data_IF_573235996985
#
_entry.id   IF_573235996985
#
_cell.length_a   1.000
_cell.length_b   1.000
_cell.length_c   1.000
_cell.angle_alpha   90.00
_cell.angle_beta   90.00
_cell.angle_gamma   90.00
#
_symmetry.space_group_name_H-M   'P 1'
#
loop_
_entity.id
_entity.type
_entity.pdbx_description
1 polymer ?
#
# COMPACT_ATOMS: atom_id res chain seq x y z
N UNK A 1 12.61 7.07 -33.22
CA UNK A 1 12.11 5.12 -33.51
C UNK A 1 11.03 5.06 -32.03
N UNK A 2 9.86 4.69 -32.75
CA UNK A 2 8.83 4.35 -31.64
C UNK A 2 8.85 2.94 -31.75
N UNK A 3 9.31 2.33 -30.60
CA UNK A 3 9.53 1.24 -30.47
C UNK A 3 7.83 0.98 -29.65
N UNK A 4 6.70 0.72 -30.28
CA UNK A 4 5.24 0.08 -29.26
C UNK A 4 5.50 -1.08 -29.13
N UNK A 5 5.70 -1.73 -27.85
CA UNK A 5 5.48 -2.62 -26.81
C UNK A 5 4.51 -3.38 -26.88
N UNK A 6 3.67 -4.11 -27.13
CA UNK A 6 2.53 -4.97 -27.05
C UNK A 6 2.30 -5.19 -26.02
N UNK A 7 1.24 -5.15 -25.55
CA UNK A 7 0.84 -5.06 -23.81
C UNK A 7 -0.03 -6.85 -23.70
N UNK A 8 0.66 -7.75 -23.43
CA UNK A 8 -0.44 -8.80 -22.98
C UNK A 8 -0.17 -8.94 -21.32
N UNK A 9 -1.66 -8.63 -21.13
CA UNK A 9 -2.17 -8.55 -19.98
C UNK A 9 -2.14 -10.09 -18.91
N UNK A 10 -1.06 -10.74 -18.27
CA UNK A 10 -1.05 -11.50 -17.61
C UNK A 10 -1.27 -11.34 -16.43
N UNK A 11 -2.73 -12.05 -16.55
CA UNK A 11 -3.68 -11.63 -15.14
C UNK A 11 -3.27 -12.75 -14.25
N UNK A 12 -3.01 -12.62 -13.33
CA UNK A 12 -2.78 -13.40 -11.70
C UNK A 12 -3.76 -13.97 -10.68
N UNK A 13 -3.97 -15.00 -11.20
CA UNK A 13 -4.98 -14.83 -10.07
C UNK A 13 -5.12 -15.16 -9.14
N UNK A 14 -5.87 -14.28 -7.99
CA UNK A 14 -5.88 -14.32 -6.66
C UNK A 14 -6.58 -15.44 -6.00
N UNK A 15 -5.44 -16.19 -5.38
CA UNK A 15 -6.58 -17.27 -4.66
C UNK A 15 -7.02 -16.51 -3.30
N UNK A 16 -8.56 -16.13 -3.28
CA UNK A 16 -9.17 -16.24 -2.22
C UNK A 16 -9.57 -17.12 -1.91
N UNK A 17 -8.80 -17.45 -0.03
CA UNK A 17 -9.37 -18.47 0.53
C UNK A 17 -9.75 -17.61 2.05
N UNK A 18 -11.12 -17.75 1.69
CA UNK A 18 -12.24 -17.51 2.41
C UNK A 18 -12.27 -18.31 3.66
N UNK A 19 -12.01 -18.13 4.79
CA UNK A 19 -12.54 -18.99 6.09
C UNK A 19 -12.76 -18.93 6.92
N UNK A 20 -13.98 -17.99 6.50
CA UNK A 20 -14.89 -17.84 8.24
C UNK A 20 -15.56 -18.48 8.65
N UNK A 21 -14.75 -19.20 9.93
CA UNK A 21 -15.38 -20.17 11.14
C UNK A 21 -15.59 -19.39 12.15
N UNK A 22 -16.86 -19.11 12.17
CA UNK A 22 -17.70 -18.50 13.59
C UNK A 22 -17.83 -19.45 14.58
N UNK A 23 -17.08 -19.39 15.53
CA UNK A 23 -17.71 -20.37 17.46
C UNK A 23 -17.96 -18.86 18.08
N UNK A 24 -19.69 -18.76 18.25
CA UNK A 24 -20.21 -18.67 19.55
C UNK A 24 -19.95 -19.88 20.25
N UNK A 25 -19.53 -19.49 21.65
CA UNK A 25 -20.06 -20.54 22.82
C UNK A 25 -19.46 -20.25 24.09
N UNK A 26 -20.49 -19.72 24.53
CA UNK A 26 -20.28 -19.61 26.31
C UNK A 26 -19.76 -19.50 27.22
N UNK A 27 -20.73 -18.41 27.95
CA UNK A 27 -20.39 -18.08 28.98
C UNK A 27 -20.42 -19.02 30.35
N UNK A 28 -19.90 -19.44 30.77
CA UNK A 28 -19.95 -20.03 32.28
C UNK A 28 -19.18 -19.30 33.42
N UNK A 29 -20.59 -18.79 34.08
CA UNK A 29 -19.77 -18.27 35.68
C UNK A 29 -19.77 -19.74 36.77
N UNK A 30 -18.14 -19.73 37.14
CA UNK A 30 -18.18 -20.52 38.40
C UNK A 30 -17.39 -19.28 39.88
N UNK A 31 -18.17 -19.45 40.71
CA UNK A 31 -17.82 -19.24 42.09
C UNK A 31 -16.64 -19.29 42.84
N UNK A 32 -16.14 -18.40 43.42
CA UNK A 32 -15.05 -18.41 45.00
C UNK A 32 -15.49 -19.97 45.78
N UNK A 33 -14.34 -20.51 46.03
CA UNK A 33 -13.73 -21.57 47.13
C UNK A 33 -12.71 -20.65 47.70
N UNK A 34 -12.00 -20.14 48.58
CA UNK A 34 -11.08 -20.27 49.20
C UNK A 34 -10.42 -22.16 49.86
N UNK A 35 -9.53 -21.96 49.87
CA UNK A 35 -8.75 -23.89 50.39
C UNK A 35 -7.27 -23.20 50.92
N UNK A 36 -6.97 -22.59 51.91
CA UNK A 36 -5.28 -22.59 52.16
C UNK A 36 -5.03 -24.57 52.29
N UNK A 37 -3.62 -24.74 51.56
CA UNK A 37 -2.61 -25.28 52.37
C UNK A 37 -1.86 -26.46 51.34
N UNK A 38 -0.44 -25.69 51.67
CA UNK A 38 1.07 -26.53 51.65
C UNK A 38 1.26 -26.94 50.19
N UNK A 39 2.57 -26.57 50.04
CA UNK A 39 3.28 -26.85 48.83
C UNK A 39 3.90 -27.99 48.85
N UNK A 40 4.77 -29.14 48.05
CA UNK A 40 5.99 -28.10 47.32
C UNK A 40 5.73 -28.29 45.73
N UNK A 41 6.71 -27.87 45.01
CA UNK A 41 7.05 -28.57 43.33
C UNK A 41 6.11 -29.53 42.33
N UNK A 42 6.09 -28.32 41.86
CA UNK A 42 5.84 -28.89 40.10
C UNK A 42 6.24 -27.55 39.32
N UNK A 43 7.23 -27.59 38.11
CA UNK A 43 7.54 -26.86 37.56
C UNK A 43 6.38 -26.27 36.95
N UNK A 44 6.56 -25.01 36.58
CA UNK A 44 5.76 -24.15 35.51
C UNK A 44 5.52 -24.67 34.41
N UNK A 45 4.71 -25.09 33.27
CA UNK A 45 4.48 -25.85 32.59
C UNK A 45 4.50 -24.54 32.06
N UNK A 46 5.37 -24.52 30.76
CA UNK A 46 5.51 -23.86 29.59
C UNK A 46 4.51 -23.10 29.19
N UNK A 47 3.86 -22.34 29.30
CA UNK A 47 2.66 -22.11 28.24
C UNK A 47 2.76 -20.92 27.27
N UNK A 48 3.22 -21.90 26.23
CA UNK A 48 3.21 -21.38 25.03
C UNK A 48 2.96 -20.06 24.26
N UNK A 49 3.13 -19.54 25.11
CA UNK A 49 2.93 -18.15 24.08
C UNK A 49 3.69 -18.14 22.40
N UNK A 50 3.29 -18.86 22.17
CA UNK A 50 3.50 -18.92 20.52
C UNK A 50 3.85 -17.56 19.80
N UNK A 51 4.45 -16.43 20.78
CA UNK A 51 5.23 -15.08 20.13
C UNK A 51 6.31 -16.05 18.84
N UNK A 52 5.31 -15.94 17.68
CA UNK A 52 6.13 -15.68 16.90
C UNK A 52 7.29 -14.91 16.87
N UNK A 53 8.66 -15.29 17.05
CA UNK A 53 9.79 -14.19 17.07
C UNK A 53 10.26 -14.39 15.65
N UNK A 54 10.11 -13.19 14.81
CA UNK A 54 10.37 -12.89 13.75
C UNK A 54 11.69 -13.50 13.62
N UNK A 55 12.05 -13.88 12.50
CA UNK A 55 13.77 -14.17 12.01
C UNK A 55 14.15 -13.33 11.92
N UNK A 56 15.03 -13.23 12.01
CA UNK A 56 16.21 -11.80 12.15
C UNK A 56 16.80 -11.48 10.48
N UNK A 57 16.05 -12.37 10.17
CA UNK A 57 16.63 -12.19 8.53
C UNK A 57 15.42 -11.20 7.72
N UNK A 58 13.87 -11.80 8.66
CA UNK A 58 12.39 -10.96 8.64
C UNK A 58 12.72 -9.66 9.35
N UNK A 59 13.15 -9.60 10.23
CA UNK A 59 13.54 -8.08 10.90
C UNK A 59 14.32 -7.43 9.88
N UNK A 60 15.36 -7.72 9.18
CA UNK A 60 16.29 -7.06 8.60
C UNK A 60 15.78 -6.52 7.55
N UNK A 61 14.96 -7.43 6.55
CA UNK A 61 13.53 -7.27 5.57
C UNK A 61 12.65 -5.75 5.95
N UNK A 62 12.42 -5.99 7.24
CA UNK A 62 11.28 -5.15 7.90
C UNK A 62 11.79 -3.82 7.88
N UNK A 63 12.91 -3.28 8.30
CA UNK A 63 13.55 -2.26 8.51
C UNK A 63 14.44 -2.04 7.04
N UNK A 64 14.13 -2.49 6.23
CA UNK A 64 14.93 -2.43 4.61
C UNK A 64 14.02 -1.44 4.48
N UNK A 65 12.70 -1.82 4.17
CA UNK A 65 11.48 -1.77 3.94
C UNK A 65 10.88 -0.24 4.49
N UNK A 66 10.83 -0.29 6.08
CA UNK A 66 10.89 0.58 6.54
C UNK A 66 11.61 2.03 6.45
N UNK A 67 12.56 1.58 6.04
CA UNK A 67 14.01 2.89 5.90
C UNK A 67 13.14 3.74 4.32
N UNK A 68 12.65 2.53 3.33
CA UNK A 68 12.38 3.18 2.12
C UNK A 68 11.07 3.90 2.36
N UNK A 69 10.34 3.65 3.06
CA UNK A 69 8.93 4.84 3.69
C UNK A 69 9.17 5.69 4.32
N UNK A 70 10.58 6.00 5.32
CA UNK A 70 10.54 6.92 5.93
C UNK A 70 10.40 8.51 5.13
N UNK A 71 9.81 8.92 5.51
CA UNK A 71 9.81 10.90 4.93
C UNK A 71 10.72 11.73 4.69
N UNK A 72 12.34 11.37 5.49
CA UNK A 72 13.15 12.09 5.10
C UNK A 72 14.03 11.46 5.05
N UNK A 73 13.98 10.01 4.35
CA UNK A 73 15.40 9.39 4.09
C UNK A 73 15.55 9.62 2.63
N UNK A 74 17.23 9.94 2.47
CA UNK A 74 17.48 10.47 1.39
C UNK A 74 17.35 8.79 0.79
N UNK A 75 16.32 8.86 0.07
CA UNK A 75 15.94 7.81 -0.78
C UNK A 75 17.27 7.60 -2.13
N UNK A 76 18.34 8.80 -2.09
CA UNK A 76 19.60 8.62 -3.43
C UNK A 76 20.78 7.73 -2.30
N UNK A 77 20.66 7.71 -1.04
CA UNK A 77 21.75 6.95 -0.32
C UNK A 77 21.35 5.29 -0.40
N UNK A 78 19.79 5.55 -0.51
CA UNK A 78 19.58 3.38 -0.13
C UNK A 78 19.48 3.03 -1.73
N UNK A 79 19.87 4.57 -2.52
CA UNK A 79 19.78 3.43 -3.85
C UNK A 79 21.02 2.65 -4.32
N UNK A 80 21.81 1.66 -5.00
CA UNK A 80 22.83 1.23 -5.35
C UNK A 80 23.12 1.46 -6.74
N UNK A 81 22.22 1.56 -7.38
CA UNK A 81 22.42 1.98 -9.02
C UNK A 81 22.23 3.46 -9.31
N UNK A 82 22.88 3.72 -10.14
CA UNK A 82 22.70 5.24 -10.70
C UNK A 82 22.11 5.30 -12.21
N UNK A 83 22.35 4.21 -12.68
CA UNK A 83 21.90 3.97 -13.48
C UNK A 83 21.25 2.91 -13.98
N UNK A 84 19.97 2.21 -15.06
CA UNK A 84 19.83 1.29 -15.40
C UNK A 84 19.94 0.68 -17.51
N UNK A 85 20.44 -0.22 -17.50
CA UNK A 85 20.08 -0.45 -19.32
C UNK A 85 18.95 -0.41 -19.73
N UNK A 86 18.41 0.19 -20.48
CA UNK A 86 16.62 0.33 -20.91
C UNK A 86 16.53 -0.77 -21.58
N UNK A 87 17.58 -1.65 -22.12
CA UNK A 87 17.35 -3.27 -23.21
C UNK A 87 16.90 -3.80 -21.91
N UNK A 88 17.29 -3.90 -20.88
CA UNK A 88 16.80 -5.13 -19.92
C UNK A 88 15.56 -4.62 -19.17
N UNK A 89 15.26 -3.40 -18.87
CA UNK A 89 13.73 -3.34 -18.73
C UNK A 89 12.64 -3.93 -19.36
N UNK A 90 12.04 -5.06 -18.40
CA UNK A 90 10.60 -5.47 -19.09
C UNK A 90 9.60 -5.27 -18.94
N UNK A 91 9.43 -4.63 -17.70
CA UNK A 91 8.02 -4.09 -17.37
C UNK A 91 8.49 -2.90 -16.38
N UNK A 92 7.48 -2.45 -16.23
CA UNK A 92 7.32 -0.61 -15.22
C UNK A 92 6.11 -1.00 -14.64
N UNK A 93 6.04 -1.62 -13.24
CA UNK A 93 4.63 -1.50 -12.45
C UNK A 93 4.89 -0.08 -11.76
N UNK A 94 3.24 0.52 -11.99
CA UNK A 94 3.51 2.04 -10.86
C UNK A 94 2.59 1.27 -9.89
N UNK A 95 3.15 1.36 -8.94
CA UNK A 95 2.10 0.59 -7.57
C UNK A 95 1.55 1.93 -6.64
N UNK A 96 1.91 3.03 -6.32
CA UNK A 96 1.59 4.30 -6.59
C UNK A 96 1.58 5.55 -6.68
N UNK A 97 0.98 6.94 -6.72
CA UNK A 97 1.82 7.95 -6.85
C UNK A 97 3.26 8.47 -6.49
N UNK A 98 3.87 7.41 -5.82
CA UNK A 98 5.32 7.83 -5.53
C UNK A 98 5.96 6.68 -5.70
N UNK A 99 5.62 5.42 -6.20
CA UNK A 99 6.39 4.04 -5.84
C UNK A 99 5.93 3.53 -7.45
N UNK A 100 7.33 3.26 -7.73
CA UNK A 100 7.43 2.92 -9.25
C UNK A 100 8.41 1.47 -9.13
N UNK A 101 8.17 0.03 -9.94
CA UNK A 101 8.69 -1.06 -9.99
C UNK A 101 9.60 -1.03 -10.88
N UNK A 102 10.91 -1.51 -11.30
CA UNK A 102 11.42 -1.70 -12.80
C UNK A 102 11.87 -3.21 -12.75
N UNK A 103 11.23 -4.50 -14.00
CA UNK A 103 11.22 -5.43 -13.84
C UNK A 103 12.16 -5.70 -14.93
N UNK A 104 13.94 -6.18 -14.47
CA UNK A 104 15.13 -5.96 -15.25
C UNK A 104 14.97 -8.09 -15.35
N UNK A 105 13.99 -8.39 -15.25
CA UNK A 105 13.62 -9.95 -15.08
C UNK A 105 14.61 -10.44 -14.61
N UNK A 106 14.58 -12.48 -14.26
CA UNK A 106 15.35 -13.00 -13.32
C UNK A 106 15.47 -12.99 -12.13
N UNK A 107 14.38 -12.07 -11.36
CA UNK A 107 14.38 -11.58 -10.35
C UNK A 107 15.26 -10.34 -9.33
N UNK A 108 15.59 -9.32 -10.77
CA UNK A 108 16.09 -8.30 -10.28
C UNK A 108 14.84 -7.01 -10.32
N UNK A 109 14.51 -6.90 -9.71
CA UNK A 109 13.51 -5.71 -9.07
C UNK A 109 14.00 -4.29 -8.83
N UNK A 110 14.02 -3.33 -9.26
CA UNK A 110 14.81 -2.35 -8.72
C UNK A 110 13.43 -1.22 -7.97
N UNK A 111 13.23 -0.81 -6.90
CA UNK A 111 12.44 -0.10 -6.96
C UNK A 111 12.90 1.60 -6.64
N UNK A 112 11.73 2.18 -7.61
CA UNK A 112 12.31 3.74 -7.63
C UNK A 112 10.71 4.79 -6.57
N UNK A 113 11.06 5.45 -5.41
CA UNK A 113 10.68 6.33 -4.72
C UNK A 113 10.61 7.72 -5.11
N UNK A 114 10.31 8.47 -5.56
CA UNK A 114 9.83 9.46 -5.85
C UNK A 114 9.62 10.99 -4.59
N UNK A 115 10.05 11.69 -4.74
CA UNK A 115 10.63 12.50 -3.59
C UNK A 115 9.16 13.36 -3.41
N UNK A 116 8.33 13.62 -4.44
CA UNK A 116 7.05 13.90 -4.47
C UNK A 116 5.85 13.33 -5.17
N UNK A 117 4.97 13.55 -5.06
CA UNK A 117 3.55 12.81 -5.95
C UNK A 117 3.85 13.35 -7.26
N UNK A 118 3.98 12.09 -8.07
CA UNK A 118 3.89 12.45 -9.79
C UNK A 118 2.16 12.63 -10.18
N UNK A 119 1.93 13.78 -10.75
CA UNK A 119 0.68 13.56 -11.60
C UNK A 119 0.51 12.86 -11.88
N UNK A 120 -1.05 12.50 -11.96
CA UNK A 120 -1.28 11.29 -13.26
C UNK A 120 -1.11 9.79 -12.85
N UNK A 121 0.27 9.78 -12.26
CA UNK A 121 0.58 8.69 -11.92
C UNK A 121 -0.64 7.77 -10.70
N UNK A 122 -0.89 6.52 -11.21
CA UNK A 122 -2.21 5.86 -10.84
C UNK A 122 -1.42 4.30 -11.22
N UNK A 123 -1.60 3.16 -9.97
CA UNK A 123 -1.63 2.21 -10.30
C UNK A 123 -2.02 1.20 -11.66
N UNK A 124 -1.28 0.63 -12.51
CA UNK A 124 -1.53 0.67 -13.72
C UNK A 124 -1.24 1.78 -14.61
N UNK A 125 -1.09 2.50 -14.30
CA UNK A 125 -1.06 3.60 -15.67
C UNK A 125 0.44 3.78 -16.29
N UNK A 126 0.15 3.76 -17.80
CA UNK A 126 1.54 3.62 -18.38
C UNK A 126 2.36 4.60 -18.30
N UNK A 127 3.44 4.56 -18.54
CA UNK A 127 4.60 5.80 -18.08
C UNK A 127 5.14 5.74 -19.83
N UNK A 128 6.13 7.14 -19.91
CA UNK A 128 6.92 7.12 -20.64
C UNK A 128 8.21 7.15 -19.71
N UNK A 129 9.18 7.69 -20.13
CA UNK A 129 10.97 7.83 -19.36
C UNK A 129 11.83 7.58 -20.34
N UNK A 130 12.40 8.71 -19.75
CA UNK A 130 13.50 9.47 -20.77
C UNK A 130 15.18 8.84 -20.95
N UNK A 131 15.40 8.08 -21.70
CA UNK A 131 16.61 7.19 -22.51
C UNK A 131 17.84 8.24 -22.59
N UNK A 132 18.89 8.17 -21.83
CA UNK A 132 19.92 8.87 -22.60
C UNK A 132 21.19 7.67 -22.71
N UNK A 133 21.61 7.41 -24.04
CA UNK A 133 22.91 6.37 -24.40
C UNK A 133 22.84 5.05 -23.79
N UNK A 134 20.62 4.59 -24.06
CA UNK A 134 20.61 3.27 -23.95
C UNK A 134 20.64 2.79 -22.61
N UNK A 135 20.61 4.11 -21.79
CA UNK A 135 20.49 4.13 -20.07
C UNK A 135 19.32 4.66 -19.79
N UNK A 136 18.73 4.29 -18.49
CA UNK A 136 18.11 4.94 -17.60
C UNK A 136 18.61 5.71 -16.46
N UNK A 137 18.71 6.94 -16.39
CA UNK A 137 19.69 7.38 -15.35
C UNK A 137 18.66 7.60 -14.29
N UNK A 138 19.38 8.03 -12.90
CA UNK A 138 18.78 8.72 -11.49
C UNK A 138 18.70 10.38 -12.59
N UNK A 139 17.84 11.31 -12.11
CA UNK A 139 17.79 12.83 -12.34
C UNK A 139 16.64 12.31 -13.97
N UNK A 140 16.59 11.14 -14.55
CA UNK A 140 15.61 11.18 -15.66
C UNK A 140 14.55 11.60 -15.46
N UNK A 141 13.67 11.82 -16.90
CA UNK A 141 12.32 11.85 -16.45
C UNK A 141 11.26 10.85 -16.56
N UNK A 142 10.46 10.84 -16.03
CA UNK A 142 9.42 9.64 -15.88
C UNK A 142 7.66 10.93 -15.97
N UNK A 143 7.04 10.21 -16.68
CA UNK A 143 5.77 10.82 -17.16
C UNK A 143 4.83 10.03 -17.35
N UNK A 144 3.36 10.14 -16.63
CA UNK A 144 2.70 9.55 -16.70
C UNK A 144 1.49 9.29 -17.86
N UNK A 145 1.43 8.68 -18.85
CA UNK A 145 0.78 8.77 -20.22
C UNK A 145 -1.26 8.79 -19.36
N UNK A 146 -1.59 9.60 -19.62
CA UNK A 146 -3.00 9.92 -20.19
C UNK A 146 -4.09 9.96 -21.14
N UNK A 147 -4.70 9.00 -21.09
CA UNK A 147 -5.71 8.45 -22.24
C UNK A 147 -6.43 10.03 -22.38
N UNK A 148 -6.39 10.44 -23.20
CA UNK A 148 -7.38 11.37 -24.03
C UNK A 148 -8.24 11.38 -25.24
N UNK A 149 -9.67 11.55 -25.19
CA UNK A 149 -10.42 10.84 -25.68
C UNK A 149 -10.21 9.30 -26.84
N UNK A 150 -10.36 9.43 -27.73
CA UNK A 150 -10.24 8.12 -28.52
C UNK A 150 -8.68 7.95 -28.98
N UNK A 151 -8.07 6.87 -28.11
CA UNK A 151 -6.69 6.66 -28.41
C UNK A 151 -5.39 7.66 -29.07
N UNK A 152 -5.39 8.76 -28.01
CA UNK A 152 -4.62 9.67 -27.71
C UNK A 152 -4.06 9.38 -26.41
N UNK A 153 -2.80 9.26 -26.55
CA UNK A 153 -1.71 9.40 -25.03
C UNK A 153 -1.41 11.05 -24.73
N UNK A 154 -1.83 11.57 -23.95
CA UNK A 154 -1.03 12.77 -23.42
C UNK A 154 0.18 12.07 -22.40
N UNK A 155 1.09 13.46 -22.56
CA UNK A 155 2.08 13.06 -21.05
C UNK A 155 2.22 13.97 -20.44
N UNK A 156 1.39 13.47 -19.15
CA UNK A 156 1.67 14.27 -17.74
C UNK A 156 3.16 15.30 -17.68
N UNK A 157 2.72 15.78 -16.37
CA UNK A 157 4.40 16.22 -15.77
C UNK A 157 5.50 15.80 -15.94
N UNK A 158 6.33 16.27 -16.12
CA UNK A 158 8.05 15.45 -15.76
C UNK A 158 8.13 15.21 -14.22
N UNK A 159 8.50 14.26 -14.22
CA UNK A 159 8.91 13.44 -12.28
C UNK A 159 10.34 12.94 -12.26
N UNK A 160 11.09 13.37 -11.32
CA UNK A 160 12.45 13.28 -11.57
C UNK A 160 12.87 11.58 -10.85
N UNK A 161 13.71 11.14 -11.08
CA UNK A 161 13.82 9.57 -10.20
C UNK A 161 15.49 10.10 -10.02
N UNK A 162 14.68 10.05 -8.59
CA UNK A 162 16.14 10.04 -7.28
C UNK A 162 17.46 8.95 -6.99
N UNK A 163 16.84 7.90 -7.70
CA UNK A 163 17.69 6.39 -7.45
C UNK A 163 17.41 5.06 -7.80
N UNK A 164 17.70 3.88 -7.92
CA UNK A 164 17.21 3.01 -8.07
C UNK A 164 17.56 2.01 -6.88
N UNK A 165 16.66 1.92 -5.96
CA UNK A 165 16.84 0.72 -4.86
C UNK A 165 16.56 -0.59 -5.31
N UNK A 166 17.73 -1.63 -5.06
CA UNK A 166 17.23 -2.64 -5.45
C UNK A 166 16.76 -3.75 -4.32
N UNK A 167 15.46 -4.17 -4.70
CA UNK A 167 14.73 -4.77 -3.72
C UNK A 167 15.01 -6.43 -4.26
N UNK A 168 15.19 -7.10 -3.21
CA UNK A 168 13.92 -8.74 -3.32
C UNK A 168 12.64 -8.76 -3.57
N UNK A 169 12.46 -9.73 -4.10
CA UNK A 169 10.96 -10.50 -4.12
C UNK A 169 10.37 -9.88 -2.65
N UNK A 170 10.60 -10.66 -1.46
CA UNK A 170 10.48 -10.60 -0.10
C UNK A 170 10.03 -9.33 0.52
N UNK A 171 10.98 -8.58 0.17
CA UNK A 171 11.17 -6.73 -0.17
C UNK A 171 9.72 -6.24 -1.08
N UNK A 172 9.77 -6.55 -2.00
CA UNK A 172 8.51 -6.35 -3.04
C UNK A 172 7.25 -6.35 -2.71
N UNK A 173 6.95 -7.39 -2.08
CA UNK A 173 6.06 -7.82 -1.40
C UNK A 173 5.45 -6.92 -0.22
N UNK A 174 6.60 -6.93 0.51
CA UNK A 174 6.34 -5.81 1.56
C UNK A 174 6.00 -4.77 1.03
N UNK A 175 6.24 -4.09 0.48
CA UNK A 175 6.07 -2.52 -0.07
C UNK A 175 4.85 -2.91 -0.80
N UNK A 176 4.46 -3.67 -1.65
CA UNK A 176 3.30 -3.56 -2.04
C UNK A 176 2.04 -3.78 -0.98
N UNK A 177 1.94 -4.65 -0.21
CA UNK A 177 1.44 -5.07 1.04
C UNK A 177 1.16 -3.88 2.03
N UNK A 178 1.98 -2.81 1.96
CA UNK A 178 1.89 -1.69 2.98
C UNK A 178 1.47 -0.79 1.85
N UNK A 179 1.50 -0.21 1.03
CA UNK A 179 0.91 0.71 -0.10
C UNK A 179 -0.50 0.31 -0.13
N UNK A 180 -0.86 -1.64 -0.24
CA UNK A 180 -2.37 -1.29 -0.17
C UNK A 180 -3.17 -1.37 1.01
N UNK A 181 -2.47 -1.46 2.62
CA UNK A 181 -2.86 -1.46 3.32
C UNK A 181 -3.39 0.36 3.63
N UNK A 182 -2.70 0.99 3.04
CA UNK A 182 -2.59 2.26 3.35
C UNK A 182 -3.93 2.88 2.05
N UNK A 183 -3.71 2.15 1.18
CA UNK A 183 -4.86 2.94 -0.04
C UNK A 183 -6.43 2.57 1.00
N UNK A 184 -6.28 0.86 1.28
CA UNK A 184 -7.62 0.51 2.15
C UNK A 184 -7.90 0.97 3.48
N UNK A 185 -6.70 1.91 4.29
CA UNK A 185 -7.01 2.70 5.19
C UNK A 185 -7.52 4.08 4.86
N UNK A 186 -6.84 4.31 3.70
CA UNK A 186 -7.62 5.65 2.85
C UNK A 186 -8.82 5.84 2.48
N UNK A 187 -9.21 4.77 1.71
CA UNK A 187 -10.68 4.49 1.25
C UNK A 187 -11.57 3.92 2.54
N UNK A 188 -11.43 3.73 3.61
CA UNK A 188 -12.43 3.56 4.45
C UNK A 188 -12.75 4.80 5.53
N UNK A 189 -11.35 5.45 5.59
CA UNK A 189 -11.66 7.14 6.35
C UNK A 189 -12.76 7.65 4.81
N UNK A 190 -12.81 7.83 3.57
CA UNK A 190 -13.55 8.49 2.95
C UNK A 190 -14.62 8.02 2.64
N UNK A 191 -15.12 6.47 3.01
CA UNK A 191 -16.19 6.32 3.29
C UNK A 191 -17.22 6.56 4.67
N UNK A 192 -16.54 6.83 5.73
CA UNK A 192 -16.74 7.21 7.01
C UNK A 192 -16.96 8.55 7.33
N UNK A 193 -16.18 9.61 6.36
CA UNK A 193 -16.24 10.40 6.27
C UNK A 193 -17.55 10.97 5.55
N UNK A 194 -18.04 10.26 4.47
CA UNK A 194 -19.08 10.27 3.81
C UNK A 194 -20.34 10.18 4.98
N UNK A 195 -20.50 8.71 5.14
CA UNK A 195 -21.10 8.12 6.12
C UNK A 195 -21.50 9.77 7.20
N UNK A 196 -20.52 10.03 7.75
CA UNK A 196 -21.05 11.07 8.95
C UNK A 196 -21.60 12.63 8.47
N UNK A 197 -20.67 12.97 6.85
CA UNK A 197 -21.83 13.79 6.33
C UNK A 197 -23.47 13.76 5.61
N UNK A 198 -23.80 12.29 5.39
CA UNK A 198 -25.30 11.92 5.28
C UNK A 198 -25.91 12.50 6.37
N UNK A 199 -25.32 11.51 7.76
CA UNK A 199 -25.92 11.40 8.98
C UNK A 199 -26.15 13.14 9.20
N UNK A 200 -25.07 13.82 9.29
CA UNK A 200 -25.27 15.44 9.61
C UNK A 200 -26.22 15.94 8.99
N UNK A 201 -26.69 15.81 7.62
CA UNK A 201 -27.67 16.32 7.28
C UNK A 201 -28.83 15.72 7.13
N UNK A 202 -29.38 14.46 7.13
CA UNK A 202 -30.75 13.85 7.74
C UNK A 202 -30.84 14.87 8.82
N UNK A 203 -30.08 14.98 10.52
CA UNK A 203 -30.42 15.54 11.27
C UNK A 203 -30.69 16.89 11.20
N UNK A 204 -29.94 17.89 10.59
CA UNK A 204 -30.57 18.97 10.05
C UNK A 204 -31.68 18.98 9.40
N UNK A 205 -31.96 18.56 8.23
CA UNK A 205 -32.99 18.17 8.11
C UNK A 205 -34.44 17.84 8.68
N UNK A 206 -34.41 16.82 9.94
CA UNK A 206 -35.04 16.67 10.82
C UNK A 206 -35.46 17.89 11.58
N UNK A 207 -34.03 18.65 11.93
CA UNK A 207 -34.59 19.43 13.03
C UNK A 207 -35.18 20.34 12.25
N UNK A 208 -35.42 20.87 10.93
CA UNK A 208 -35.65 21.88 10.12
C UNK A 208 -37.52 21.26 10.18
N UNK A 209 -37.89 20.51 9.95
CA UNK A 209 -38.94 19.64 10.51
C UNK A 209 -39.65 20.01 11.36
N UNK A 210 -38.89 19.52 12.67
CA UNK A 210 -39.22 19.28 13.85
C UNK A 210 -39.71 21.34 14.29
N UNK A 211 -39.21 22.03 13.96
CA UNK A 211 -38.87 23.46 13.82
C UNK A 211 -40.45 24.44 12.97
N UNK A 212 -40.57 23.68 12.08
CA UNK A 212 -41.69 23.88 10.86
C UNK A 212 -43.07 23.96 11.28
N UNK A 213 -43.19 22.05 12.08
CA UNK A 213 -44.06 22.27 12.70
C UNK A 213 -44.45 22.60 13.87
N UNK A 214 -43.60 22.98 14.83
CA UNK A 214 -43.79 24.00 16.25
C UNK A 214 -44.27 24.68 16.14
N UNK A 215 -43.73 25.79 14.80
CA UNK A 215 -44.00 27.10 14.71
C UNK A 215 -45.61 26.75 14.28
N UNK A 216 -46.34 26.21 13.87
CA UNK A 216 -47.74 25.80 12.90
C UNK A 216 -48.60 24.92 13.94
N UNK A 217 -48.61 24.82 15.37
CA UNK A 217 -49.40 25.04 16.50
C UNK A 217 -49.46 26.18 17.30
N UNK A 218 -48.53 26.83 17.25
CA UNK A 218 -48.36 28.29 18.24
C UNK A 218 -49.06 29.54 17.95
N UNK A 219 -49.84 29.19 16.64
CA UNK A 219 -50.63 30.06 15.88
C UNK A 219 -52.26 30.25 15.59
#
# INVERSE_FOLDING_TARGET
MMLTTDFTKRSHPIKALVGIRTLIGSLALFMSVNGLADSPDTQPGETSGTSMLMSAEQQATQQRVDAIFADDADVAELGSDRCLPARRIRDVDVLDRRTLVFDMGRKDNYLVRLKRQCFGLRRNTPISYEIHGGRLCRLDGIRALETWGFNRFVQGPRCTIPSFIKVSEAELELVEARIDAARASRTAQRDADKAARRAAKAAREQADAQRSSDASVGG
#
